data_IF_304046295750
#
_entry.id   IF_304046295750
#
_cell.length_a   1.000
_cell.length_b   1.000
_cell.length_c   1.000
_cell.angle_alpha   90.00
_cell.angle_beta   90.00
_cell.angle_gamma   90.00
#
_symmetry.space_group_name_H-M   'P 1'
#
loop_
_entity.id
_entity.type
_entity.pdbx_description
1 polymer ?
#
# COMPACT_ATOMS: atom_id res chain seq x y z
N UNK A 1 3.31 -35.55 -5.80
CA UNK A 1 2.20 -37.13 -5.82
C UNK A 1 1.68 -37.26 -7.08
N UNK A 2 0.43 -36.07 -7.28
CA UNK A 2 -0.46 -36.56 -8.53
C UNK A 2 0.69 -36.73 -9.68
N UNK A 3 1.68 -36.53 -10.16
CA UNK A 3 2.08 -37.40 -11.12
C UNK A 3 2.67 -38.83 -11.29
N UNK A 4 2.95 -39.14 -9.73
CA UNK A 4 3.54 -40.88 -9.28
C UNK A 4 1.75 -41.45 -9.43
N UNK A 5 1.23 -41.06 -8.96
CA UNK A 5 0.03 -41.73 -8.93
C UNK A 5 -0.66 -42.00 -10.49
N UNK A 6 -0.85 -40.98 -11.20
CA UNK A 6 -0.96 -40.96 -12.82
C UNK A 6 0.26 -42.09 -13.18
N UNK A 7 1.33 -41.75 -13.11
CA UNK A 7 2.85 -43.63 -13.47
C UNK A 7 1.73 -44.56 -12.88
N UNK A 8 0.82 -44.58 -11.54
CA UNK A 8 0.94 -45.85 -11.59
C UNK A 8 -0.47 -46.42 -11.98
N UNK A 9 -1.24 -45.40 -12.49
CA UNK A 9 -2.50 -45.70 -13.66
C UNK A 9 -1.82 -46.57 -15.25
N UNK A 10 -1.02 -45.23 -15.27
CA UNK A 10 -0.49 -45.80 -16.53
C UNK A 10 0.24 -47.01 -16.55
N UNK A 11 1.18 -47.52 -16.07
CA UNK A 11 1.64 -48.60 -15.68
C UNK A 11 0.75 -49.78 -15.50
N UNK A 12 -0.40 -49.60 -14.63
CA UNK A 12 -1.45 -50.58 -14.34
C UNK A 12 -2.29 -51.33 -15.30
N UNK A 13 -2.77 -50.12 -16.31
CA UNK A 13 -3.80 -49.79 -17.44
C UNK A 13 -2.71 -51.01 -18.80
N UNK A 14 -1.78 -50.39 -18.95
CA UNK A 14 -0.35 -50.55 -19.91
C UNK A 14 0.13 -51.98 -19.77
N UNK A 15 -1.04 -52.58 -18.45
CA UNK A 15 -0.10 -54.54 -18.05
C UNK A 15 -1.63 -55.05 -18.32
N UNK A 16 -1.43 -55.47 -19.70
CA UNK A 16 -3.06 -55.47 -20.08
C UNK A 16 -2.94 -56.33 -21.33
N UNK A 17 -3.16 -57.63 -21.73
CA UNK A 17 -3.37 -58.74 -22.57
C UNK A 17 -4.81 -58.33 -23.48
N UNK A 18 -5.79 -58.65 -22.81
CA UNK A 18 -6.95 -58.76 -23.20
C UNK A 18 -7.98 -58.38 -22.14
N UNK A 19 -9.22 -58.10 -22.12
CA UNK A 19 -10.57 -57.83 -21.40
C UNK A 19 -10.44 -58.30 -20.38
N UNK A 20 -10.19 -59.81 -20.06
CA UNK A 20 -9.83 -60.90 -19.28
C UNK A 20 -8.27 -61.02 -18.41
N UNK A 21 -7.60 -60.23 -19.06
CA UNK A 21 -6.50 -60.27 -18.41
C UNK A 21 -5.57 -58.79 -18.20
N UNK A 22 -6.09 -57.94 -17.29
CA UNK A 22 -4.92 -56.79 -17.00
C UNK A 22 -4.85 -56.27 -15.37
N UNK A 23 -4.45 -55.39 -15.47
CA UNK A 23 -4.45 -54.99 -13.93
C UNK A 23 -5.11 -54.05 -12.96
N UNK A 24 -6.13 -53.14 -13.87
CA UNK A 24 -7.65 -52.20 -13.70
C UNK A 24 -8.57 -52.90 -14.66
N UNK A 25 -9.41 -53.20 -13.59
CA UNK A 25 -10.90 -53.24 -14.11
C UNK A 25 -12.15 -52.03 -13.89
N UNK A 26 -13.48 -51.89 -14.69
CA UNK A 26 -14.21 -51.26 -14.42
C UNK A 26 -15.19 -51.56 -13.66
N UNK A 27 -14.88 -52.63 -12.46
CA UNK A 27 -15.54 -52.76 -11.50
C UNK A 27 -15.47 -52.44 -9.83
N UNK A 28 -16.93 -51.98 -9.84
CA UNK A 28 -17.44 -50.79 -8.81
C UNK A 28 -16.64 -51.67 -6.99
N UNK A 29 -16.79 -52.65 -7.22
CA UNK A 29 -16.69 -54.20 -5.66
C UNK A 29 -15.63 -54.50 -6.03
N UNK A 30 -14.60 -54.99 -4.67
CA UNK A 30 -13.43 -55.98 -4.28
C UNK A 30 -13.79 -57.09 -5.41
N UNK A 31 -12.97 -57.72 -6.20
CA UNK A 31 -13.17 -58.79 -6.59
C UNK A 31 -14.26 -59.26 -7.78
N UNK A 32 -14.88 -58.03 -8.17
CA UNK A 32 -15.70 -57.43 -9.45
C UNK A 32 -15.16 -57.03 -10.79
N UNK A 33 -15.19 -56.80 -12.05
CA UNK A 33 -14.84 -56.89 -12.96
C UNK A 33 -13.84 -57.58 -13.83
N UNK A 34 -14.48 -58.75 -13.87
CA UNK A 34 -13.87 -60.18 -14.53
C UNK A 34 -14.31 -60.04 -16.37
N UNK A 35 -13.71 -59.71 -17.34
CA UNK A 35 -13.56 -59.61 -18.59
C UNK A 35 -13.83 -58.42 -18.44
N UNK A 36 -13.59 -57.03 -17.78
CA UNK A 36 -13.86 -56.10 -18.55
C UNK A 36 -12.32 -55.10 -17.87
N UNK A 37 -10.98 -55.77 -17.81
CA UNK A 37 -9.59 -54.78 -18.04
C UNK A 37 -9.74 -54.12 -19.06
N UNK A 38 -9.23 -52.99 -18.82
CA UNK A 38 -8.88 -51.51 -19.50
C UNK A 38 -6.94 -51.70 -19.57
N UNK A 39 -6.93 -51.33 -20.93
CA UNK A 39 -5.47 -50.84 -21.85
C UNK A 39 -5.71 -49.80 -21.01
N UNK A 40 -5.66 -48.55 -20.86
CA UNK A 40 -5.37 -47.28 -20.76
C UNK A 40 -6.63 -46.60 -19.76
N UNK A 41 -5.76 -45.56 -19.57
CA UNK A 41 -6.39 -44.74 -18.07
C UNK A 41 -7.97 -44.09 -19.08
N UNK A 42 -7.49 -43.42 -20.20
CA UNK A 42 -9.07 -43.02 -20.77
C UNK A 42 -10.53 -44.08 -20.76
N UNK A 43 -10.17 -44.99 -20.85
CA UNK A 43 -11.06 -46.22 -20.66
C UNK A 43 -11.80 -46.12 -18.94
N UNK A 44 -11.37 -46.00 -18.04
CA UNK A 44 -11.63 -45.45 -16.57
C UNK A 44 -12.48 -44.45 -16.50
N UNK A 45 -12.98 -43.56 -17.50
CA UNK A 45 -13.99 -42.14 -17.68
C UNK A 45 -13.62 -41.14 -16.59
N UNK A 46 -14.84 -41.12 -15.81
CA UNK A 46 -14.22 -40.02 -14.58
C UNK A 46 -13.52 -40.39 -13.58
N UNK A 47 -13.65 -42.04 -13.51
CA UNK A 47 -13.16 -42.81 -12.12
C UNK A 47 -11.50 -42.43 -12.61
N UNK A 48 -10.90 -42.57 -14.10
CA UNK A 48 -9.08 -42.34 -14.14
C UNK A 48 -8.81 -41.13 -13.59
N UNK A 49 -8.03 -40.83 -13.33
CA UNK A 49 -6.82 -40.01 -12.89
C UNK A 49 -6.98 -38.96 -13.79
N UNK A 50 -7.14 -37.19 -13.68
CA UNK A 50 -6.76 -36.62 -14.91
C UNK A 50 -4.77 -36.58 -14.81
N UNK A 51 -4.42 -36.42 -15.97
CA UNK A 51 -3.64 -36.51 -17.19
C UNK A 51 -2.62 -35.74 -17.86
N UNK A 52 -3.87 -34.48 -17.73
CA UNK A 52 -3.65 -33.19 -18.66
C UNK A 52 -2.74 -32.43 -18.26
N UNK A 53 -1.29 -32.22 -18.89
CA UNK A 53 -0.68 -31.52 -18.30
C UNK A 53 -1.16 -29.92 -18.05
N UNK A 54 -0.90 -29.73 -16.33
CA UNK A 54 -1.25 -28.24 -15.65
C UNK A 54 0.05 -27.50 -16.48
N UNK A 55 -0.66 -26.66 -17.50
CA UNK A 55 -0.01 -25.26 -16.42
C UNK A 55 -1.36 -24.62 -15.74
N UNK A 56 0.14 -23.31 -15.30
CA UNK A 56 -0.93 -22.73 -14.07
C UNK A 56 -1.64 -21.29 -14.84
N UNK A 57 -3.07 -21.36 -15.40
CA UNK A 57 -3.76 -20.40 -16.00
C UNK A 57 -4.05 -19.53 -14.62
N UNK A 58 -4.33 -18.08 -14.88
CA UNK A 58 -4.62 -16.73 -14.03
C UNK A 58 -6.19 -17.26 -13.59
N UNK A 59 -6.55 -18.05 -14.67
CA UNK A 59 -8.17 -18.24 -13.91
C UNK A 59 -8.22 -19.69 -13.52
N UNK A 60 -7.62 -20.77 -13.20
CA UNK A 60 -8.04 -21.36 -12.57
C UNK A 60 -7.95 -21.55 -11.21
N UNK A 61 -7.89 -20.71 -10.37
CA UNK A 61 -7.86 -20.58 -8.82
C UNK A 61 -9.37 -21.42 -9.03
N UNK A 62 -9.75 -22.51 -8.00
CA UNK A 62 -10.88 -22.60 -6.98
C UNK A 62 -10.22 -22.15 -5.52
N UNK A 63 -11.68 -21.65 -5.38
CA UNK A 63 -11.81 -20.48 -4.51
C UNK A 63 -11.55 -21.57 -2.80
N UNK A 64 -11.63 -22.42 -2.70
CA UNK A 64 -11.54 -23.51 -1.84
C UNK A 64 -10.87 -25.09 -2.48
N UNK A 65 -9.85 -26.03 -1.91
CA UNK A 65 -9.55 -27.28 -2.21
C UNK A 65 -10.27 -28.21 -0.82
N UNK A 66 -11.43 -28.89 -1.63
CA UNK A 66 -12.27 -29.40 -0.49
C UNK A 66 -11.23 -30.93 -0.24
N UNK A 67 -10.53 -31.76 -1.06
CA UNK A 67 -10.14 -32.46 -0.98
C UNK A 67 -9.18 -33.11 0.65
N UNK A 68 -8.93 -31.76 0.98
CA UNK A 68 -8.08 -31.96 2.52
C UNK A 68 -8.44 -31.01 3.56
N UNK A 69 -8.35 -31.25 4.58
CA UNK A 69 -8.73 -30.56 5.92
C UNK A 69 -7.57 -30.24 7.22
N UNK A 70 -7.77 -30.03 8.26
CA UNK A 70 -6.72 -30.07 9.25
C UNK A 70 -6.67 -31.41 9.57
N UNK A 71 -7.32 -32.09 9.21
CA UNK A 71 -7.43 -33.48 9.32
C UNK A 71 -6.22 -34.31 8.42
N UNK A 72 -6.53 -34.22 7.41
CA UNK A 72 -5.77 -34.98 6.57
C UNK A 72 -6.46 -35.12 4.64
N UNK A 73 -6.04 -36.02 4.02
CA UNK A 73 -6.94 -36.00 2.54
C UNK A 73 -8.11 -36.70 2.71
N UNK A 74 -8.90 -36.11 2.29
CA UNK A 74 -10.52 -36.79 2.57
C UNK A 74 -10.97 -37.64 1.89
N UNK A 75 -10.53 -37.97 0.54
CA UNK A 75 -10.66 -38.64 -0.57
C UNK A 75 -9.88 -39.76 0.07
N UNK A 76 -8.83 -40.29 0.40
CA UNK A 76 -7.92 -41.04 0.80
C UNK A 76 -7.85 -42.32 2.06
N UNK A 77 -9.20 -42.59 1.97
CA UNK A 77 -9.79 -43.47 3.10
C UNK A 77 -8.66 -44.84 3.34
N UNK A 78 -9.05 -45.28 4.10
CA UNK A 78 -8.55 -46.83 4.16
C UNK A 78 -8.70 -47.49 3.28
N UNK A 79 -7.76 -47.75 3.08
CA UNK A 79 -7.88 -49.51 2.00
C UNK A 79 -7.19 -50.50 2.33
N UNK A 80 -7.41 -51.36 1.99
CA UNK A 80 -6.62 -52.97 2.30
C UNK A 80 -5.39 -53.21 1.40
N UNK A 81 -4.89 -52.14 0.74
CA UNK A 81 -3.97 -52.32 -0.37
C UNK A 81 -3.89 -53.38 -1.53
N UNK A 82 -3.20 -53.66 -2.33
CA UNK A 82 -3.43 -54.60 -3.40
C UNK A 82 -3.64 -56.54 -2.37
N UNK A 83 -4.45 -57.05 -2.63
CA UNK A 83 -4.41 -58.28 -1.72
C UNK A 83 -5.06 -59.61 -2.59
N UNK A 84 -4.59 -60.61 -2.86
CA UNK A 84 -5.03 -61.37 -3.60
C UNK A 84 -6.50 -61.80 -3.45
N UNK A 85 -7.26 -61.49 -2.92
CA UNK A 85 -8.93 -61.65 -2.71
C UNK A 85 -9.17 -60.55 -2.90
N UNK A 86 -8.69 -59.18 -3.46
CA UNK A 86 -9.06 -58.00 -4.59
C UNK A 86 -8.73 -58.60 -5.75
N UNK A 87 -7.90 -59.45 -6.45
CA UNK A 87 -7.56 -59.89 -7.29
C UNK A 87 -8.29 -60.79 -8.23
N UNK A 88 -9.20 -60.74 -9.49
CA UNK A 88 -9.78 -61.91 -9.77
C UNK A 88 -9.39 -62.57 -10.21
N UNK A 89 -9.42 -63.93 -10.44
CA UNK A 89 -8.28 -65.16 -11.18
C UNK A 89 -8.67 -64.98 -12.84
N UNK A 90 -10.04 -64.44 -13.11
CA UNK A 90 -10.51 -64.54 -14.52
C UNK A 90 -10.11 -62.98 -15.18
N UNK A 91 -9.39 -62.31 -14.50
CA UNK A 91 -8.53 -61.15 -14.72
C UNK A 91 -6.88 -61.09 -14.94
N UNK A 92 -6.28 -62.06 -14.16
CA UNK A 92 -4.85 -62.09 -14.64
C UNK A 92 -3.70 -61.33 -14.90
N UNK A 93 -3.91 -60.58 -13.62
CA UNK A 93 -2.87 -59.40 -12.97
C UNK A 93 -1.13 -60.28 -12.44
N UNK A 94 0.14 -59.89 -13.20
CA UNK A 94 0.89 -60.25 -12.63
C UNK A 94 2.04 -59.28 -12.30
N UNK A 95 1.48 -58.24 -12.62
CA UNK A 95 2.15 -56.85 -11.66
C UNK A 95 1.89 -57.07 -10.77
N UNK A 96 0.62 -57.66 -9.70
CA UNK A 96 0.13 -57.27 -8.07
C UNK A 96 0.26 -58.90 -8.01
N UNK A 97 0.74 -60.12 -8.39
CA UNK A 97 1.22 -61.15 -7.45
C UNK A 97 2.21 -60.90 -6.58
N UNK A 98 2.17 -61.67 -5.76
CA UNK A 98 3.11 -61.62 -4.73
C UNK A 98 3.51 -63.04 -4.73
N UNK A 99 2.75 -64.49 -5.37
CA UNK A 99 3.40 -65.66 -5.24
C UNK A 99 4.15 -65.60 -6.20
N UNK A 100 4.01 -66.64 -6.80
CA UNK A 100 4.71 -67.20 -8.26
C UNK A 100 4.46 -66.52 -9.40
N UNK A 101 5.24 -66.45 -10.29
CA UNK A 101 5.09 -65.00 -11.25
C UNK A 101 4.95 -63.64 -10.96
N UNK A 102 4.60 -63.37 -10.18
CA UNK A 102 4.51 -61.68 -9.61
C UNK A 102 6.12 -61.34 -9.60
N UNK A 103 5.82 -60.07 -10.55
CA UNK A 103 7.05 -58.91 -11.08
C UNK A 103 8.21 -59.95 -11.15
N UNK A 104 8.01 -61.02 -11.50
CA UNK A 104 8.89 -62.09 -12.48
C UNK A 104 10.02 -63.17 -12.12
N UNK A 105 10.31 -63.64 -10.93
CA UNK A 105 10.99 -64.91 -10.97
C UNK A 105 10.01 -65.91 -10.77
N UNK A 106 10.45 -67.06 -10.62
CA UNK A 106 9.94 -68.44 -9.86
C UNK A 106 9.21 -68.14 -8.37
N UNK A 107 9.79 -67.25 -7.52
CA UNK A 107 9.73 -67.45 -6.36
C UNK A 107 8.89 -65.93 -5.68
N UNK A 108 8.20 -65.67 -4.82
CA UNK A 108 7.65 -64.88 -4.40
C UNK A 108 7.86 -63.53 -4.06
N UNK A 109 7.65 -62.54 -4.03
CA UNK A 109 8.08 -61.14 -3.58
C UNK A 109 8.84 -61.45 -2.20
N UNK A 110 10.21 -60.24 -1.70
CA UNK A 110 10.66 -60.51 -0.84
C UNK A 110 10.39 -59.59 0.15
N UNK A 111 9.76 -58.83 -0.35
CA UNK A 111 9.30 -57.22 0.39
C UNK A 111 8.08 -57.12 -0.04
N UNK A 112 7.02 -56.21 0.90
CA UNK A 112 5.99 -55.66 0.34
C UNK A 112 6.54 -54.20 -0.37
N UNK A 113 5.39 -54.56 -1.63
CA UNK A 113 6.06 -53.59 -2.86
C UNK A 113 5.11 -52.61 -2.48
N UNK A 114 5.42 -50.89 -2.88
CA UNK A 114 4.55 -50.09 -2.35
C UNK A 114 4.34 -49.31 -3.91
N UNK A 115 2.90 -48.99 -3.60
CA UNK A 115 2.83 -48.58 -5.09
C UNK A 115 1.77 -47.18 -5.25
N UNK A 116 1.37 -46.26 -5.85
CA UNK A 116 0.88 -45.03 -5.97
C UNK A 116 1.78 -44.52 -4.60
N UNK A 117 2.75 -43.92 -4.10
CA UNK A 117 3.67 -43.29 -3.29
C UNK A 117 3.12 -44.15 -2.01
N UNK A 118 3.13 -45.40 -2.05
CA UNK A 118 3.01 -45.81 -0.85
C UNK A 118 1.42 -46.22 -0.26
N UNK A 119 0.70 -45.42 -1.06
CA UNK A 119 -1.04 -45.84 -0.81
C UNK A 119 -1.52 -47.17 -0.90
N UNK A 120 -0.91 -47.68 -1.94
CA UNK A 120 -1.23 -49.39 -2.47
C UNK A 120 -0.07 -50.01 -1.72
N UNK A 121 -0.37 -51.09 -0.88
CA UNK A 121 1.06 -51.35 -0.62
C UNK A 121 0.21 -53.16 -1.07
N UNK A 122 1.57 -53.97 -1.64
CA UNK A 122 1.12 -55.11 -2.20
C UNK A 122 2.56 -56.31 -0.87
N UNK A 123 1.48 -56.86 -0.21
CA UNK A 123 2.41 -57.63 0.74
C UNK A 123 3.05 -58.95 -0.35
N UNK A 124 3.86 -59.46 0.86
CA UNK A 124 4.53 -61.03 -0.35
C UNK A 124 3.99 -61.91 0.62
N UNK A 125 3.17 -61.84 1.82
CA UNK A 125 1.92 -62.86 1.70
C UNK A 125 0.62 -62.71 1.20
N UNK A 126 0.31 -63.37 0.24
CA UNK A 126 -0.89 -63.55 -0.87
C UNK A 126 -2.15 -62.71 -0.15
N UNK A 127 -2.46 -63.39 1.24
CA UNK A 127 -4.13 -62.95 1.82
C UNK A 127 -3.50 -61.83 2.89
N UNK A 128 -2.19 -61.20 3.05
CA UNK A 128 -2.05 -60.17 3.89
C UNK A 128 -2.06 -58.90 2.94
N UNK A 129 -3.43 -58.18 3.50
CA UNK A 129 -3.43 -56.85 3.62
C UNK A 129 -2.29 -56.05 4.29
N UNK A 130 -2.32 -54.50 3.62
CA UNK A 130 -1.73 -53.53 3.65
C UNK A 130 -2.53 -52.26 4.59
N UNK A 131 -3.02 -52.03 5.37
CA UNK A 131 -3.87 -51.45 5.31
C UNK A 131 -3.58 -49.89 5.39
N UNK A 132 -3.85 -48.72 4.63
CA UNK A 132 -3.17 -47.59 4.16
C UNK A 132 -4.50 -46.29 4.69
N UNK A 133 -4.61 -45.45 5.06
CA UNK A 133 -5.17 -44.39 5.00
C UNK A 133 -4.67 -42.79 4.92
N UNK A 134 -5.29 -41.71 4.84
CA UNK A 134 -4.05 -40.30 5.12
C UNK A 134 -5.58 -39.50 5.47
N UNK A 135 -6.40 -39.68 5.61
CA UNK A 135 -7.83 -38.94 5.87
C UNK A 135 -7.58 -38.18 7.46
N UNK A 136 -6.54 -38.66 8.05
CA UNK A 136 -6.50 -38.33 9.59
C UNK A 136 -4.36 -38.36 9.68
N UNK A 137 -4.11 -37.19 10.62
CA UNK A 137 -2.62 -37.04 10.51
C UNK A 137 -2.36 -38.34 11.45
N UNK A 138 -2.70 -38.73 12.39
CA UNK A 138 -2.15 -39.89 13.00
C UNK A 138 -1.82 -41.20 12.06
N UNK A 139 -2.96 -41.31 11.03
CA UNK A 139 -2.94 -42.41 10.09
C UNK A 139 -1.87 -42.24 9.23
N UNK A 140 -1.41 -40.98 8.88
CA UNK A 140 -0.67 -40.31 7.73
C UNK A 140 1.08 -40.76 8.17
N UNK A 141 1.37 -40.69 9.42
CA UNK A 141 2.60 -40.98 10.27
C UNK A 141 3.33 -40.18 10.00
N UNK A 142 4.45 -40.08 11.09
CA UNK A 142 5.61 -39.22 10.63
C UNK A 142 6.49 -38.82 9.18
N UNK A 143 6.87 -37.62 9.03
CA UNK A 143 7.57 -37.75 7.98
C UNK A 143 8.97 -38.31 7.89
N UNK A 144 9.47 -39.22 8.16
CA UNK A 144 9.81 -40.31 7.64
C UNK A 144 10.26 -41.32 6.92
N UNK A 145 11.48 -41.71 6.63
CA UNK A 145 11.84 -42.37 4.97
C UNK A 145 11.37 -43.57 5.64
N UNK A 146 11.04 -44.08 6.17
CA UNK A 146 10.37 -45.59 6.57
C UNK A 146 8.94 -45.55 6.39
N UNK A 147 8.56 -44.53 7.12
CA UNK A 147 6.82 -44.30 6.36
C UNK A 147 6.39 -44.09 5.05
N UNK A 148 5.70 -45.70 4.53
CA UNK A 148 5.13 -45.88 3.22
C UNK A 148 4.07 -44.67 2.70
N UNK A 149 3.59 -43.73 3.77
CA UNK A 149 2.72 -42.07 3.39
C UNK A 149 3.56 -40.95 3.54
N UNK A 150 4.58 -41.19 3.80
CA UNK A 150 5.91 -39.65 3.75
C UNK A 150 5.24 -38.77 2.75
N UNK A 151 4.82 -39.42 1.13
CA UNK A 151 4.98 -38.15 0.62
C UNK A 151 3.43 -37.43 0.52
N UNK A 152 2.44 -38.18 0.98
CA UNK A 152 0.91 -37.86 1.60
C UNK A 152 1.34 -37.17 2.75
N UNK A 153 1.94 -37.73 3.80
CA UNK A 153 2.13 -36.38 4.77
C UNK A 153 2.75 -35.13 4.59
N UNK A 154 3.56 -35.23 3.64
CA UNK A 154 4.83 -33.74 2.87
C UNK A 154 3.23 -33.24 2.05
N UNK A 155 2.64 -33.82 1.16
CA UNK A 155 1.72 -33.08 0.60
C UNK A 155 0.50 -32.69 1.47
N UNK A 156 0.29 -33.07 2.58
CA UNK A 156 -0.74 -32.39 3.77
C UNK A 156 -0.15 -31.45 4.20
N UNK A 157 0.97 -31.38 4.65
CA UNK A 157 1.68 -30.23 5.27
C UNK A 157 1.83 -29.40 4.83
N UNK A 158 2.62 -29.42 3.50
CA UNK A 158 2.70 -28.23 2.01
C UNK A 158 1.35 -27.29 2.11
N UNK A 159 0.05 -28.13 2.13
CA UNK A 159 -1.30 -27.95 1.48
C UNK A 159 -1.98 -27.08 2.96
N UNK A 160 -1.21 -27.47 4.32
CA UNK A 160 -1.80 -26.51 5.38
C UNK A 160 -0.95 -25.40 5.34
N UNK A 161 0.21 -25.81 5.02
CA UNK A 161 0.90 -23.94 4.84
C UNK A 161 0.83 -23.42 3.78
N UNK A 162 0.03 -23.29 2.69
CA UNK A 162 -0.57 -22.79 1.76
C UNK A 162 -2.31 -22.28 2.08
N UNK A 163 -2.97 -23.04 2.92
CA UNK A 163 -4.32 -22.92 3.37
C UNK A 163 -4.34 -21.27 3.85
N UNK A 164 -5.06 -20.67 3.56
CA UNK A 164 -5.08 -19.34 4.05
C UNK A 164 -5.92 -19.41 5.51
N UNK A 165 -4.37 -19.82 6.15
CA UNK A 165 -4.23 -19.17 7.78
C UNK A 165 -3.22 -17.65 7.80
N UNK A 166 -2.90 -17.66 6.43
CA UNK A 166 -2.63 -16.33 6.13
C UNK A 166 -3.24 -15.48 5.08
N UNK A 167 -4.78 -15.00 5.00
CA UNK A 167 -5.14 -14.14 4.97
C UNK A 167 -4.14 -13.20 4.92
N UNK A 168 -3.53 -12.51 3.98
CA UNK A 168 -2.78 -11.15 4.12
C UNK A 168 -3.90 -10.18 4.33
N UNK A 169 -4.28 -10.41 5.68
CA UNK A 169 -5.03 -9.19 6.38
C UNK A 169 -4.47 -8.30 6.45
N UNK A 170 -4.52 -7.24 5.26
CA UNK A 170 -3.58 -6.34 5.19
C UNK A 170 -4.51 -4.94 5.88
N UNK A 171 -4.22 -4.60 7.22
CA UNK A 171 -4.93 -4.00 8.16
C UNK A 171 -5.74 -3.04 7.78
N UNK A 172 -7.33 -3.10 7.19
CA UNK A 172 -8.16 -2.48 6.57
C UNK A 172 -7.81 -1.09 7.17
N UNK A 173 -7.25 -0.16 6.95
CA UNK A 173 -6.61 0.88 7.44
C UNK A 173 -7.99 2.14 6.61
N UNK A 174 -9.20 2.30 6.94
CA UNK A 174 -9.93 3.39 6.35
C UNK A 174 -9.68 4.88 7.13
N UNK A 175 -9.06 5.61 6.01
CA UNK A 175 -8.66 6.85 6.73
C UNK A 175 -10.05 7.98 6.76
N UNK A 176 -10.90 7.39 6.72
CA UNK A 176 -12.63 7.78 6.34
C UNK A 176 -12.87 8.01 7.91
N UNK A 177 -12.31 6.44 8.86
CA UNK A 177 -12.45 6.66 10.54
C UNK A 177 -11.75 7.62 10.96
N UNK A 178 -11.79 8.95 11.87
CA UNK A 178 -11.41 9.11 12.80
C UNK A 178 -11.09 8.58 13.56
N UNK A 179 -11.34 7.37 14.45
CA UNK A 179 -11.23 6.63 15.56
C UNK A 179 -9.77 6.03 14.68
N UNK A 180 -9.89 5.36 13.74
CA UNK A 180 -8.42 4.85 12.96
C UNK A 180 -7.56 5.29 12.97
N UNK A 181 -7.88 6.73 12.20
CA UNK A 181 -6.67 7.41 12.30
C UNK A 181 -6.13 8.08 13.19
N UNK A 182 -6.69 7.99 14.25
CA UNK A 182 -6.54 8.82 15.33
C UNK A 182 -5.95 7.95 16.15
N UNK A 183 -5.64 6.47 16.02
CA UNK A 183 -4.85 5.46 16.61
C UNK A 183 -3.65 5.15 15.64
N UNK A 184 -3.36 5.41 14.98
CA UNK A 184 -2.55 5.44 13.92
C UNK A 184 -1.17 6.05 14.13
N UNK A 185 -0.15 5.57 14.32
CA UNK A 185 1.11 5.61 14.90
C UNK A 185 1.66 6.32 14.08
N UNK A 186 1.74 6.21 12.62
CA UNK A 186 1.82 6.96 11.45
C UNK A 186 1.26 8.52 11.36
N UNK A 187 0.23 8.73 11.61
CA UNK A 187 -0.42 9.89 11.52
C UNK A 187 -0.60 10.37 12.64
N UNK A 188 0.02 10.18 14.04
CA UNK A 188 0.30 10.84 14.90
C UNK A 188 1.82 11.46 14.56
N UNK A 189 2.62 10.91 14.37
CA UNK A 189 4.21 11.42 13.89
C UNK A 189 4.20 12.44 13.10
N UNK A 190 2.83 12.07 11.47
CA UNK A 190 2.87 13.28 10.98
C UNK A 190 2.85 14.56 11.63
N UNK A 191 1.39 14.36 12.55
CA UNK A 191 0.62 15.83 13.28
C UNK A 191 1.63 16.57 14.38
N UNK A 192 2.69 15.74 14.80
CA UNK A 192 4.06 16.07 15.51
C UNK A 192 4.91 16.90 14.42
N UNK A 193 4.62 16.64 13.61
CA UNK A 193 5.87 17.14 12.45
C UNK A 193 5.80 18.09 12.18
N UNK A 194 4.21 18.02 11.30
CA UNK A 194 4.19 19.09 10.25
C UNK A 194 2.78 20.18 11.17
N UNK A 195 2.15 19.53 12.02
CA UNK A 195 1.17 20.69 12.80
C UNK A 195 1.89 20.92 14.10
N UNK A 196 2.65 20.65 14.80
CA UNK A 196 3.33 20.70 16.04
C UNK A 196 4.66 21.57 16.01
N UNK A 197 5.51 20.73 14.85
CA UNK A 197 6.81 21.67 14.01
C UNK A 197 7.46 20.89 15.23
N UNK A 198 7.77 19.65 15.53
CA UNK A 198 8.81 19.15 16.31
C UNK A 198 9.57 18.32 15.35
N UNK A 199 10.79 18.39 15.96
CA UNK A 199 11.86 17.93 14.91
C UNK A 199 11.74 16.16 14.98
N UNK A 200 11.89 15.72 13.93
CA UNK A 200 11.64 14.15 13.86
C UNK A 200 12.89 13.41 14.38
N UNK A 201 14.06 14.01 15.29
CA UNK A 201 14.67 13.07 16.09
C UNK A 201 13.83 13.35 17.54
N UNK A 202 12.91 14.16 17.64
CA UNK A 202 12.51 14.56 19.34
C UNK A 202 10.72 13.69 18.82
N UNK A 203 10.61 12.98 17.94
CA UNK A 203 9.50 12.48 18.11
C UNK A 203 9.28 11.08 19.10
N UNK A 204 8.56 10.97 20.09
CA UNK A 204 7.71 10.15 20.82
C UNK A 204 6.76 9.65 20.78
N UNK A 205 6.45 8.58 21.50
CA UNK A 205 5.31 7.58 21.35
C UNK A 205 4.26 8.65 22.18
N UNK A 206 4.69 9.28 23.34
CA UNK A 206 3.62 9.99 24.06
C UNK A 206 2.84 10.73 23.44
N UNK A 207 1.40 11.43 23.91
CA UNK A 207 0.92 12.21 23.48
C UNK A 207 0.90 13.88 23.64
N UNK A 208 2.43 14.38 22.65
CA UNK A 208 2.50 15.74 22.78
C UNK A 208 1.80 16.47 22.31
N UNK A 209 0.49 16.85 23.03
CA UNK A 209 -0.69 16.84 22.37
C UNK A 209 -1.68 17.21 20.94
N UNK A 210 -0.42 16.16 20.50
CA UNK A 210 -1.22 15.57 19.50
C UNK A 210 -2.70 15.13 19.08
N UNK A 211 -3.20 14.24 20.18
CA UNK A 211 -4.95 14.77 20.14
C UNK A 211 -5.52 15.83 20.21
N UNK A 212 -5.20 17.24 21.25
CA UNK A 212 -5.85 18.19 20.84
C UNK A 212 -5.83 18.41 19.44
N UNK A 213 -4.42 19.02 18.54
CA UNK A 213 -3.99 19.41 17.50
C UNK A 213 -5.21 18.68 16.37
N UNK A 214 -5.10 16.86 16.56
CA UNK A 214 -6.10 16.57 15.91
C UNK A 214 -7.71 17.05 15.77
N UNK A 215 -7.90 17.37 17.06
CA UNK A 215 -9.43 17.32 17.60
C UNK A 215 -9.79 19.04 17.12
N UNK A 216 -8.75 19.79 16.86
CA UNK A 216 -9.01 21.45 16.78
C UNK A 216 -8.75 21.19 14.94
N UNK A 217 -8.12 20.48 14.35
CA UNK A 217 -8.54 20.49 12.79
C UNK A 217 -9.59 19.75 12.36
N UNK A 218 -10.17 18.50 13.02
CA UNK A 218 -10.42 17.66 12.48
C UNK A 218 -11.96 17.67 12.61
N UNK A 219 -12.32 18.15 13.92
CA UNK A 219 -13.00 18.10 15.14
C UNK A 219 -13.36 16.72 15.51
N UNK A 220 -14.21 16.55 16.69
CA UNK A 220 -14.12 15.01 17.87
C UNK A 220 -14.85 14.15 17.34
N UNK A 221 -16.17 14.40 16.77
CA UNK A 221 -17.09 13.33 15.99
C UNK A 221 -16.77 13.03 14.47
N UNK A 222 -17.25 12.05 14.26
CA UNK A 222 -17.02 11.03 12.81
C UNK A 222 -17.54 11.98 11.70
N UNK A 223 -18.90 12.43 12.06
CA UNK A 223 -19.52 13.27 11.34
C UNK A 223 -18.74 14.56 11.06
N UNK A 224 -18.66 15.43 12.30
CA UNK A 224 -17.69 16.84 11.34
C UNK A 224 -16.57 16.94 11.16
N UNK A 225 -15.99 15.57 11.50
CA UNK A 225 -14.47 15.27 10.24
C UNK A 225 -14.63 14.69 9.36
N UNK A 226 -16.09 14.29 8.63
CA UNK A 226 -15.98 13.69 7.38
C UNK A 226 -17.20 15.33 6.79
N UNK A 227 -17.46 15.84 6.93
CA UNK A 227 -17.69 17.09 6.60
C UNK A 227 -17.12 17.91 6.43
N UNK A 228 -16.11 18.41 7.49
CA UNK A 228 -15.13 19.23 7.48
C UNK A 228 -13.85 19.41 6.44
N UNK A 229 -13.28 17.86 6.04
CA UNK A 229 -12.12 16.57 5.30
C UNK A 229 -12.76 16.20 4.29
N UNK A 230 -13.24 14.91 4.65
CA UNK A 230 -13.67 14.03 3.36
C UNK A 230 -14.56 14.60 2.47
N UNK A 231 -15.57 15.06 2.21
CA UNK A 231 -16.45 16.21 1.74
C UNK A 231 -15.65 16.92 1.18
N UNK A 232 -15.39 17.27 1.83
CA UNK A 232 -14.46 19.12 0.67
C UNK A 232 -13.38 18.51 0.00
N UNK A 233 -12.67 17.06 0.20
CA UNK A 233 -11.85 16.52 -0.91
C UNK A 233 -12.33 15.86 -1.73
N UNK A 234 -12.87 15.17 -1.38
CA UNK A 234 -14.19 14.13 -2.65
C UNK A 234 -14.46 15.27 -4.04
N UNK A 235 -15.29 16.04 -3.46
CA UNK A 235 -15.85 17.79 -4.05
C UNK A 235 -14.71 18.29 -5.05
N UNK A 236 -13.64 18.32 -5.17
CA UNK A 236 -12.60 18.83 -5.77
C UNK A 236 -12.72 18.99 -7.03
N UNK A 237 -12.92 19.88 -7.86
CA UNK A 237 -12.85 19.78 -9.42
C UNK A 237 -11.66 19.29 -9.81
N UNK A 238 -11.20 18.13 -10.66
CA UNK A 238 -10.20 18.05 -11.41
C UNK A 238 -10.44 18.11 -12.73
N UNK A 239 -9.98 19.30 -13.86
CA UNK A 239 -10.13 19.26 -14.84
C UNK A 239 -9.35 18.05 -15.88
N UNK A 240 -10.18 17.51 -16.49
CA UNK A 240 -9.81 16.37 -17.52
C UNK A 240 -8.56 16.93 -18.41
N UNK A 241 -7.61 16.63 -18.61
CA UNK A 241 -6.82 17.03 -20.00
C UNK A 241 -7.20 17.13 -21.11
N UNK A 242 -8.47 16.58 -21.21
CA UNK A 242 -9.56 16.37 -22.56
C UNK A 242 -10.71 17.60 -23.15
N UNK A 243 -10.58 18.29 -23.60
CA UNK A 243 -11.52 19.06 -24.25
C UNK A 243 -13.28 18.77 -24.24
N UNK A 244 -13.21 17.06 -23.61
CA UNK A 244 -14.09 15.92 -24.35
C UNK A 244 -15.42 15.97 -22.91
N UNK A 245 -14.64 15.66 -21.84
CA UNK A 245 -15.20 15.54 -21.01
C UNK A 245 -15.11 16.23 -19.29
N UNK A 246 -16.19 17.20 -19.02
CA UNK A 246 -16.13 18.41 -17.80
C UNK A 246 -15.69 17.24 -16.88
N UNK A 247 -14.85 18.61 -15.72
CA UNK A 247 -14.57 18.23 -14.55
C UNK A 247 -14.99 17.44 -14.11
N UNK A 248 -13.84 16.29 -13.74
CA UNK A 248 -14.32 15.33 -12.69
C UNK A 248 -14.63 15.33 -10.90
N UNK A 249 -14.94 14.87 -10.21
CA UNK A 249 -14.58 15.02 -8.73
C UNK A 249 -13.70 14.14 -8.49
N UNK A 250 -12.77 13.98 -7.50
CA UNK A 250 -11.69 13.51 -6.73
C UNK A 250 -12.41 11.80 -7.00
N UNK A 251 -13.51 11.90 -6.27
CA UNK A 251 -14.00 10.97 -5.76
C UNK A 251 -15.07 9.98 -7.36
N UNK A 252 -14.53 10.60 -8.34
CA UNK A 252 -14.66 9.87 -9.63
C UNK A 252 -13.65 9.29 -10.32
N UNK A 253 -12.09 9.48 -9.69
CA UNK A 253 -10.76 9.16 -10.49
C UNK A 253 -11.03 7.79 -9.79
N UNK A 254 -10.87 6.76 -10.90
CA UNK A 254 -10.81 5.41 -10.32
C UNK A 254 -9.90 4.45 -10.76
N UNK A 255 -8.39 5.18 -11.22
CA UNK A 255 -6.91 4.40 -11.39
C UNK A 255 -5.78 5.64 -10.94
N UNK A 256 -4.97 4.85 -11.09
CA UNK A 256 -3.33 4.83 -10.24
C UNK A 256 -2.97 6.37 -11.58
N UNK A 257 -3.41 6.37 -12.90
CA UNK A 257 -2.66 7.25 -13.58
C UNK A 257 -3.75 8.38 -13.96
N UNK A 258 -5.27 8.69 -13.36
CA UNK A 258 -5.61 9.95 -13.09
C UNK A 258 -5.66 10.34 -11.95
N UNK A 259 -4.99 9.41 -10.98
CA UNK A 259 -4.74 10.37 -10.02
C UNK A 259 -4.05 10.82 -9.95
N UNK A 260 -2.33 10.84 -10.55
CA UNK A 260 -1.14 11.28 -10.50
C UNK A 260 -1.53 12.55 -11.78
N UNK A 261 -2.04 12.51 -12.67
CA UNK A 261 -2.65 13.74 -13.43
C UNK A 261 -3.15 14.38 -12.65
N UNK A 262 -4.66 14.05 -11.66
CA UNK A 262 -5.12 15.02 -10.68
C UNK A 262 -4.29 15.74 -9.48
N UNK A 263 -3.46 15.11 -9.00
CA UNK A 263 -1.83 15.63 -8.23
C UNK A 263 -1.44 16.32 -8.73
N UNK A 264 -0.70 16.36 -10.05
CA UNK A 264 0.09 17.75 -10.77
C UNK A 264 -0.93 18.69 -10.99
N UNK A 265 -2.02 18.09 -11.75
CA UNK A 265 -2.64 19.33 -11.83
C UNK A 265 -3.04 19.94 -10.30
N UNK A 266 -3.37 19.42 -9.33
CA UNK A 266 -3.42 20.42 -8.14
C UNK A 266 -2.11 20.96 -7.46
N UNK A 267 -0.57 20.10 -7.73
CA UNK A 267 -0.06 20.92 -7.08
C UNK A 267 0.62 22.53 -8.10
N UNK A 268 0.68 22.22 -9.73
CA UNK A 268 0.78 23.27 -10.22
C UNK A 268 -0.43 24.66 -10.10
N UNK A 269 -1.46 24.38 -9.64
CA UNK A 269 -3.14 25.29 -9.42
C UNK A 269 -2.18 25.76 -7.78
N UNK A 270 -1.79 25.09 -7.24
CA UNK A 270 -1.11 25.40 -5.73
C UNK A 270 0.13 26.60 -5.80
N UNK A 271 1.41 25.78 -6.23
CA UNK A 271 2.05 26.50 -6.94
C UNK A 271 1.88 27.97 -7.54
N UNK A 272 0.77 28.09 -8.60
CA UNK A 272 0.66 29.35 -9.41
C UNK A 272 -0.45 30.41 -8.27
N UNK A 273 -1.07 29.85 -7.50
CA UNK A 273 -1.59 30.58 -6.54
C UNK A 273 -0.73 31.43 -5.54
N UNK A 274 0.31 30.87 -4.87
CA UNK A 274 1.49 30.67 -4.12
C UNK A 274 2.31 31.87 -5.16
N UNK A 275 2.52 32.02 -6.14
CA UNK A 275 3.60 32.71 -6.69
C UNK A 275 2.80 34.08 -7.13
N UNK A 276 1.44 34.09 -7.22
CA UNK A 276 0.83 35.54 -7.74
C UNK A 276 0.40 36.14 -5.57
N UNK A 277 -0.03 35.31 -5.11
CA UNK A 277 -0.06 36.09 -4.15
C UNK A 277 1.81 36.54 -3.69
N UNK A 278 2.76 35.96 -3.72
CA UNK A 278 4.02 36.68 -3.53
C UNK A 278 3.86 37.82 -4.18
N UNK A 279 3.43 37.73 -5.31
CA UNK A 279 3.93 38.80 -6.19
C UNK A 279 2.69 39.70 -6.25
N UNK A 280 1.52 39.70 -5.87
CA UNK A 280 0.93 40.83 -5.01
C UNK A 280 1.62 41.32 -3.83
N UNK A 281 2.05 40.45 -2.70
CA UNK A 281 2.67 41.22 -1.67
C UNK A 281 4.05 42.21 -2.04
N UNK A 282 4.54 41.60 -3.24
CA UNK A 282 5.45 42.42 -3.79
C UNK A 282 5.13 43.56 -4.35
N UNK A 283 4.05 44.13 -5.04
CA UNK A 283 3.54 45.02 -5.53
C UNK A 283 3.11 45.61 -4.67
N UNK A 284 2.25 45.43 -3.56
CA UNK A 284 2.16 46.05 -2.56
C UNK A 284 3.41 46.72 -1.73
N UNK A 285 4.33 46.02 -1.43
CA UNK A 285 5.89 46.04 -0.88
C UNK A 285 6.23 47.67 -1.86
N UNK A 286 6.37 47.60 -3.36
CA UNK A 286 6.95 48.84 -3.63
C UNK A 286 5.72 49.66 -4.18
N UNK A 287 4.34 49.53 -3.95
CA UNK A 287 3.58 50.52 -3.91
C UNK A 287 4.21 51.53 -2.65
N UNK A 288 4.22 50.83 -1.58
CA UNK A 288 4.61 51.64 -0.19
C UNK A 288 5.77 52.07 -0.04
N UNK A 289 6.85 51.56 -0.33
CA UNK A 289 8.18 51.90 -0.78
C UNK A 289 8.53 53.52 -1.64
N UNK A 290 7.51 53.42 -3.14
CA UNK A 290 7.04 54.75 -3.40
C UNK A 290 6.81 55.33 -2.95
N UNK A 291 4.85 55.40 -1.73
CA UNK A 291 4.41 56.70 -1.29
C UNK A 291 5.59 57.05 -0.29
N UNK A 292 6.39 56.31 0.57
CA UNK A 292 7.29 56.76 1.40
C UNK A 292 8.12 57.59 0.46
N UNK A 293 9.31 57.02 -0.42
CA UNK A 293 9.98 57.89 -1.38
C UNK A 293 9.41 59.42 -1.79
N UNK A 294 8.11 59.49 -2.33
CA UNK A 294 7.64 60.60 -3.17
C UNK A 294 7.15 61.59 -1.99
N UNK A 295 6.52 60.81 -0.41
CA UNK A 295 6.25 62.04 0.22
C UNK A 295 7.66 62.85 1.06
N UNK A 296 8.75 61.95 1.27
CA UNK A 296 10.37 62.01 1.95
C UNK A 296 11.16 63.18 0.63
N UNK A 297 10.93 63.14 -0.40
CA UNK A 297 11.26 63.99 -1.87
C UNK A 297 10.48 64.98 -1.76
N UNK A 298 8.98 65.48 -1.30
CA UNK A 298 8.08 66.38 -1.51
C UNK A 298 8.44 67.14 -0.32
N UNK A 299 8.87 67.00 1.02
CA UNK A 299 9.38 67.23 2.22
C UNK A 299 11.04 67.92 1.56
N UNK A 300 11.43 67.32 1.34
CA UNK A 300 13.14 67.45 1.02
C UNK A 300 13.41 68.86 -0.53
N UNK A 301 11.87 69.15 -0.90
CA UNK A 301 11.99 70.30 -1.86
C UNK A 301 12.11 71.61 -1.37
N UNK A 302 11.44 71.91 0.20
CA UNK A 302 11.62 73.08 0.47
C UNK A 302 13.27 73.19 1.26
N UNK A 303 14.26 72.63 1.17
CA UNK A 303 15.59 72.64 1.27
C UNK A 303 15.75 73.01 2.81
N UNK A 304 16.39 74.46 2.52
CA UNK A 304 16.74 74.90 4.38
C UNK A 304 15.61 76.05 4.42
N UNK A 305 14.39 76.27 3.49
CA UNK A 305 13.21 77.34 3.89
C UNK A 305 11.93 77.20 5.06
N UNK A 306 12.60 77.44 5.87
CA UNK A 306 11.41 77.50 7.25
C UNK A 306 10.53 77.42 6.60
N UNK A 307 9.94 78.74 5.97
CA UNK A 307 8.48 79.32 5.63
C UNK A 307 8.29 78.03 4.80
N UNK A 308 8.86 77.58 4.26
CA UNK A 308 8.25 77.01 2.89
C UNK A 308 7.84 75.41 3.19
N UNK A 309 8.85 74.93 4.43
CA UNK A 309 8.80 73.92 5.09
C UNK A 309 7.74 74.04 6.01
N UNK A 310 7.39 75.10 6.94
CA UNK A 310 6.15 74.67 7.79
C UNK A 310 4.84 75.03 7.09
N UNK A 311 4.61 75.23 5.82
CA UNK A 311 3.25 75.54 5.03
C UNK A 311 3.17 73.37 4.66
N UNK A 312 4.02 72.63 4.65
CA UNK A 312 4.09 71.36 4.17
C UNK A 312 3.70 70.85 5.68
N UNK A 313 3.80 71.22 6.44
CA UNK A 313 3.90 70.51 8.35
C UNK A 313 2.77 69.55 8.27
N UNK A 314 1.70 69.96 7.57
CA UNK A 314 0.61 69.05 7.29
C UNK A 314 0.40 67.91 6.56
N UNK A 315 1.40 67.42 5.47
CA UNK A 315 1.90 66.67 5.35
C UNK A 315 2.58 65.59 5.57
N UNK A 316 3.10 66.27 7.00
CA UNK A 316 3.76 65.21 7.60
C UNK A 316 5.48 65.55 7.53
N UNK A 317 6.29 66.65 6.81
CA UNK A 317 7.01 67.37 7.09
C UNK A 317 7.61 67.96 8.51
N UNK A 318 8.62 67.91 9.02
CA UNK A 318 9.25 68.94 9.81
C UNK A 318 10.81 69.69 9.77
N UNK A 319 10.73 70.83 9.81
CA UNK A 319 12.26 71.69 9.73
C UNK A 319 13.03 70.97 10.84
N UNK A 320 14.07 70.89 10.52
CA UNK A 320 15.09 70.40 11.52
C UNK A 320 16.27 71.58 11.30
N UNK A 321 16.33 72.51 12.31
CA UNK A 321 17.45 73.33 12.10
C UNK A 321 19.12 73.15 12.35
N UNK A 322 19.49 71.82 13.32
CA UNK A 322 20.53 71.12 13.43
C UNK A 322 20.33 70.18 12.00
N UNK A 323 19.93 70.11 10.83
CA UNK A 323 19.74 69.21 9.34
C UNK A 323 20.81 69.69 8.50
N UNK A 324 21.36 68.80 7.92
CA UNK A 324 22.68 69.52 6.40
C UNK A 324 21.79 70.13 5.59
N UNK A 325 22.77 71.33 5.63
CA UNK A 325 22.32 72.10 4.39
C UNK A 325 21.82 71.48 3.17
N UNK A 326 20.92 72.01 2.77
CA UNK A 326 19.74 71.62 1.70
C UNK A 326 19.03 70.24 1.95
N UNK A 327 18.69 69.79 3.48
CA UNK A 327 18.14 69.10 3.85
C UNK A 327 17.57 69.15 5.25
N UNK A 328 17.06 70.24 5.85
CA UNK A 328 16.53 70.73 7.09
C UNK A 328 14.70 70.58 7.04
N UNK A 329 14.37 70.52 5.82
CA UNK A 329 12.91 70.16 6.00
C UNK A 329 12.97 68.31 5.53
N UNK A 330 12.14 67.42 6.53
CA UNK A 330 12.20 66.36 6.49
C UNK A 330 11.05 65.23 6.76
N UNK A 331 10.61 64.07 6.24
CA UNK A 331 9.47 63.62 6.50
C UNK A 331 9.50 63.29 8.35
N UNK A 332 8.45 63.47 8.67
CA UNK A 332 8.39 63.35 9.68
C UNK A 332 8.66 61.20 10.61
N UNK A 333 9.59 61.23 11.08
CA UNK A 333 9.41 59.75 11.66
C UNK A 333 8.36 58.79 12.01
N UNK A 334 7.16 59.70 12.54
CA UNK A 334 5.68 58.52 12.78
C UNK A 334 5.18 59.00 11.75
N UNK A 335 4.81 59.54 10.93
CA UNK A 335 4.47 59.42 9.75
C UNK A 335 5.13 58.68 8.28
N UNK A 336 6.39 58.51 8.40
CA UNK A 336 7.14 57.25 7.66
C UNK A 336 7.27 55.97 8.00
N UNK A 337 7.10 55.98 9.69
CA UNK A 337 6.50 54.30 10.67
C UNK A 337 5.06 53.90 10.24
N UNK A 338 4.02 55.40 9.75
CA UNK A 338 2.89 55.34 10.06
C UNK A 338 2.40 54.42 8.16
N UNK A 339 3.26 55.13 7.47
CA UNK A 339 2.91 54.56 5.85
C UNK A 339 3.59 53.56 5.54
N UNK A 340 5.09 52.79 6.77
CA UNK A 340 5.37 51.50 6.54
C UNK A 340 4.34 50.80 6.93
N UNK A 341 3.54 50.98 8.12
CA UNK A 341 2.65 49.93 9.10
C UNK A 341 1.34 49.70 8.30
N UNK A 342 0.28 50.73 6.93
CA UNK A 342 -0.44 50.97 6.56
C UNK A 342 -0.65 49.76 5.66
N UNK A 343 0.41 48.97 5.21
CA UNK A 343 -0.29 47.20 4.89
C UNK A 343 -0.20 46.24 5.87
N UNK A 344 -0.20 46.34 7.17
CA UNK A 344 -0.18 44.96 8.00
C UNK A 344 -1.48 44.72 8.96
N UNK A 345 -2.35 45.99 8.56
CA UNK A 345 -3.94 45.80 9.23
C UNK A 345 -4.77 45.38 9.02
N UNK A 346 -4.88 45.16 7.76
CA UNK A 346 -6.30 44.77 7.31
C UNK A 346 -6.46 42.66 7.11
N UNK A 347 -5.68 42.37 8.76
CA UNK A 347 -6.18 41.00 9.27
C UNK A 347 -6.50 41.00 10.51
N UNK A 348 -7.61 41.73 11.07
CA UNK A 348 -8.37 41.43 12.18
C UNK A 348 -8.17 41.84 13.67
N UNK A 349 -9.44 42.53 14.18
CA UNK A 349 -9.29 43.38 15.19
C UNK A 349 -9.68 42.91 15.99
N UNK A 350 -8.61 42.33 17.00
CA UNK A 350 -8.89 42.61 18.78
C UNK A 350 -7.48 43.33 19.16
N UNK A 351 -8.10 44.34 20.44
CA UNK A 351 -7.43 44.59 21.31
C UNK A 351 -6.01 43.93 22.25
N UNK A 352 -4.81 44.51 22.49
CA UNK A 352 -4.54 44.90 23.24
C UNK A 352 -2.49 45.23 22.72
N UNK A 353 -2.14 46.22 23.34
CA UNK A 353 -0.90 46.85 23.58
C UNK A 353 0.52 45.63 24.09
N UNK A 354 1.17 45.39 22.61
CA UNK A 354 2.64 45.61 23.79
C UNK A 354 3.18 44.72 22.62
N UNK A 355 4.94 45.21 22.38
CA UNK A 355 5.17 45.33 21.26
C UNK A 355 6.07 44.13 21.32
N UNK A 356 5.97 42.98 19.71
CA UNK A 356 6.91 42.43 19.11
C UNK A 356 6.18 41.99 18.37
N UNK A 357 7.65 42.19 17.17
CA UNK A 357 7.04 41.35 15.31
C UNK A 357 7.03 39.93 16.10
N UNK A 358 5.34 39.79 15.54
CA UNK A 358 4.86 38.97 15.70
C UNK A 358 3.74 38.82 14.52
N UNK A 359 3.79 38.76 13.05
CA UNK A 359 3.12 38.76 12.47
C UNK A 359 2.74 37.06 11.76
N UNK A 360 1.84 37.02 10.86
CA UNK A 360 1.87 35.62 10.34
C UNK A 360 2.89 35.76 9.29
N UNK A 361 3.90 36.34 8.89
CA UNK A 361 4.79 36.50 7.92
C UNK A 361 6.20 35.61 8.47
N UNK A 362 6.11 35.72 10.17
CA UNK A 362 7.35 35.14 10.50
C UNK A 362 6.86 33.42 10.94
N UNK A 363 5.75 33.36 11.05
CA UNK A 363 5.38 31.40 11.29
C UNK A 363 5.57 30.60 9.54
N UNK A 364 5.73 31.55 8.23
CA UNK A 364 6.62 30.82 7.23
C UNK A 364 7.72 31.07 7.19
N UNK A 365 8.40 31.78 7.32
CA UNK A 365 9.65 32.06 7.45
C UNK A 365 10.26 30.75 8.17
N UNK A 366 9.91 30.45 9.54
CA UNK A 366 10.76 30.02 10.62
C UNK A 366 10.48 28.38 10.10
N UNK A 367 9.41 27.92 9.22
CA UNK A 367 9.21 26.59 8.70
C UNK A 367 9.73 26.50 7.33
N UNK A 368 10.80 26.73 7.18
CA UNK A 368 11.28 26.89 6.20
C UNK A 368 12.75 26.94 6.17
N UNK A 369 13.13 25.32 6.14
CA UNK A 369 15.39 25.32 6.52
C UNK A 369 15.79 26.20 5.86
N UNK A 370 15.67 27.05 5.06
CA UNK A 370 16.57 27.72 4.48
C UNK A 370 16.96 29.50 4.96
N UNK A 371 16.15 29.73 6.13
CA UNK A 371 15.77 31.27 6.92
C UNK A 371 17.21 30.79 7.60
N UNK A 372 18.38 30.58 7.90
CA UNK A 372 19.23 30.92 8.95
C UNK A 372 19.19 32.50 8.78
N UNK A 373 19.24 32.98 10.06
CA UNK A 373 19.47 34.11 10.74
C UNK A 373 21.04 33.93 11.62
N UNK A 374 21.58 34.94 11.08
CA UNK A 374 23.02 35.30 11.92
C UNK A 374 22.62 36.57 12.83
N UNK A 375 22.73 36.81 14.17
CA UNK A 375 22.72 38.07 14.68
C UNK A 375 22.44 39.73 14.36
N UNK A 376 21.52 39.95 14.65
CA UNK A 376 21.41 41.57 15.36
C UNK A 376 21.15 42.58 14.39
N UNK A 377 21.41 42.42 13.61
CA UNK A 377 21.77 43.69 12.44
C UNK A 377 21.04 43.24 10.89
N UNK A 378 19.61 44.16 10.46
CA UNK A 378 19.53 43.83 9.10
C UNK A 378 20.36 44.67 7.79
N UNK A 379 21.22 43.39 7.20
CA UNK A 379 21.60 43.95 6.07
C UNK A 379 20.33 43.70 4.81
N UNK A 380 20.48 44.94 4.08
CA UNK A 380 19.21 45.65 2.91
C UNK A 380 18.74 44.80 2.14
N UNK A 381 17.79 43.64 2.43
CA UNK A 381 17.48 42.17 1.99
C UNK A 381 16.26 42.70 0.19
N UNK A 382 16.72 43.68 -0.11
CA UNK A 382 16.38 44.84 -1.47
C UNK A 382 17.12 43.97 -2.53
N UNK A 383 18.53 43.62 -2.43
CA UNK A 383 19.42 43.65 -2.96
C UNK A 383 19.29 41.48 -3.49
N UNK A 384 18.62 40.88 -2.51
CA UNK A 384 18.68 39.84 -2.72
C UNK A 384 17.38 38.62 -3.50
N UNK A 385 16.30 39.34 -3.33
CA UNK A 385 15.23 39.02 -3.89
C UNK A 385 15.38 38.50 -5.48
N UNK A 386 15.55 39.93 -5.99
CA UNK A 386 16.43 40.09 -7.64
C UNK A 386 16.56 38.79 -8.46
N UNK A 387 17.94 38.35 -7.78
CA UNK A 387 18.88 37.14 -7.73
C UNK A 387 18.32 35.79 -7.55
N UNK A 388 17.56 35.98 -6.96
CA UNK A 388 16.90 33.90 -5.87
C UNK A 388 15.88 34.10 -7.43
N UNK A 389 14.92 35.06 -7.78
CA UNK A 389 14.12 34.53 -9.05
C UNK A 389 14.49 34.40 -10.27
N UNK A 390 15.66 34.47 -10.62
CA UNK A 390 17.05 34.14 -11.92
C UNK A 390 17.01 32.62 -11.64
N UNK A 391 17.30 32.43 -10.41
CA UNK A 391 17.59 30.26 -10.34
C UNK A 391 16.33 29.45 -10.46
N UNK A 392 14.82 30.14 -10.13
CA UNK A 392 13.60 29.76 -10.16
C UNK A 392 13.22 29.25 -12.29
N UNK A 393 13.80 30.55 -12.42
CA UNK A 393 13.58 30.51 -14.49
C UNK A 393 14.69 29.65 -14.78
N UNK A 394 15.46 29.20 -14.42
CA UNK A 394 16.31 27.76 -15.10
C UNK A 394 16.52 26.61 -14.91
N UNK A 395 14.92 26.01 -13.58
CA UNK A 395 15.37 24.67 -13.71
C UNK A 395 13.75 24.04 -14.06
N UNK A 396 13.41 24.73 -15.50
CA UNK A 396 12.40 23.90 -16.46
C UNK A 396 13.10 23.21 -17.41
#
# INVERSE_FOLDING_TARGET
VRGFITEFFTVATGAYATNSQGCITTGSTAGSGAATAVDTIAKLGTDGPDVTATKARDDSGATELDFYDEAGLKGLQTTTGIADSSLKDDAKCNLFKAGGGGIQQSAAIANTINFALGFLGRDKAEATTTPRDCTNQEKLGQAIDTNPLLHYKTLHTALMGLAPQNTITIPKFDATQLAELTSDTNFIKAVKTHFLGIKTAQITTEDQGSTAKINQIYKENQGDFNSAFWEKLTKIKIPTASWIDGDKDISQIANLEETEIALNYLKQTAHSAAVAALKDLQDKLKTQANKVKTSEEECNEAKDDKDECVKLEKQGCVYNPKGDSGKKCTLKPEVKAQLEKESQETGGADGKKEEKYTGKLWDVCEKTPRCKWDGKERKDSSFYLNKKISLIAVVL
#
